data_IF_076338019435
#
_entry.id   IF_076338019435
#
_cell.length_a   1.000
_cell.length_b   1.000
_cell.length_c   1.000
_cell.angle_alpha   90.00
_cell.angle_beta   90.00
_cell.angle_gamma   90.00
#
_symmetry.space_group_name_H-M   'P 1'
#
loop_
_entity.id
_entity.type
_entity.pdbx_description
1 polymer ?
#
# COMPACT_ATOMS: atom_id res chain seq x y z
N UNK A 1 -38.05 63.35 65.77
CA UNK A 1 -38.82 62.28 66.02
C UNK A 1 -39.66 61.92 65.25
N UNK A 2 -39.21 60.47 64.36
CA UNK A 2 -39.50 59.38 65.27
C UNK A 2 -38.31 58.30 64.49
N UNK A 3 -38.38 57.34 65.61
CA UNK A 3 -37.27 56.01 65.27
C UNK A 3 -38.18 55.29 65.57
N UNK A 4 -38.15 53.91 65.13
CA UNK A 4 -38.60 52.59 65.80
C UNK A 4 -39.24 51.82 64.66
N UNK A 5 -39.52 50.44 65.00
CA UNK A 5 -39.00 49.51 65.33
C UNK A 5 -38.36 48.47 64.45
N UNK A 6 -37.78 47.71 64.19
CA UNK A 6 -36.97 46.44 63.46
C UNK A 6 -37.76 45.25 64.27
N UNK A 7 -38.80 44.75 63.91
CA UNK A 7 -38.83 43.51 64.22
C UNK A 7 -39.50 42.30 62.94
N UNK A 8 -38.99 42.05 62.16
CA UNK A 8 -39.04 40.48 61.20
C UNK A 8 -39.01 39.19 62.29
N UNK A 9 -39.99 38.48 61.89
CA UNK A 9 -40.50 37.09 62.76
C UNK A 9 -39.67 35.90 62.25
N UNK A 10 -39.29 35.39 63.65
CA UNK A 10 -37.92 34.08 63.63
C UNK A 10 -38.70 32.86 62.53
N UNK A 11 -39.82 32.75 62.14
CA UNK A 11 -40.45 31.52 60.84
C UNK A 11 -39.65 31.94 59.67
N UNK A 12 -39.42 32.70 59.49
CA UNK A 12 -38.91 33.04 57.84
C UNK A 12 -37.23 32.96 57.68
N UNK A 13 -36.18 32.54 59.18
CA UNK A 13 -35.27 32.72 59.05
C UNK A 13 -34.95 30.71 58.85
N UNK A 14 -35.71 30.65 59.11
CA UNK A 14 -35.64 28.61 58.93
C UNK A 14 -35.93 28.39 57.41
N UNK A 15 -36.50 29.08 56.87
CA UNK A 15 -36.97 28.48 55.53
C UNK A 15 -36.03 29.23 54.64
N UNK A 16 -35.62 30.12 54.68
CA UNK A 16 -34.18 30.70 53.77
C UNK A 16 -33.34 29.94 54.00
N UNK A 17 -32.90 29.36 55.46
CA UNK A 17 -31.24 28.71 55.61
C UNK A 17 -31.80 27.37 54.89
N UNK A 18 -32.73 26.41 54.88
CA UNK A 18 -32.99 25.12 54.27
C UNK A 18 -32.56 25.00 52.97
N UNK A 19 -33.14 26.80 52.43
CA UNK A 19 -33.16 26.73 50.51
C UNK A 19 -31.38 27.20 50.16
N UNK A 20 -31.07 28.13 51.25
CA UNK A 20 -29.94 28.22 51.10
C UNK A 20 -28.33 27.35 50.67
N UNK A 21 -28.56 25.90 52.45
CA UNK A 21 -28.30 25.03 52.26
C UNK A 21 -27.78 24.26 51.42
N UNK A 22 -29.08 23.78 50.43
CA UNK A 22 -29.74 23.55 49.29
C UNK A 22 -29.03 23.42 47.89
N UNK A 23 -28.84 24.81 47.98
CA UNK A 23 -28.58 25.58 46.56
C UNK A 23 -26.87 25.35 46.86
N UNK A 24 -26.08 25.89 48.04
CA UNK A 24 -24.76 25.87 48.54
C UNK A 24 -24.55 24.28 48.32
N UNK A 25 -24.80 23.01 48.69
CA UNK A 25 -24.64 21.54 48.34
C UNK A 25 -24.59 21.53 46.91
N UNK A 26 -25.36 21.99 46.15
CA UNK A 26 -25.80 21.51 44.56
C UNK A 26 -24.61 22.54 43.75
N UNK A 27 -24.22 23.32 44.38
CA UNK A 27 -23.24 24.61 43.25
C UNK A 27 -21.80 23.65 43.96
N UNK A 28 -21.61 22.54 45.02
CA UNK A 28 -20.58 22.30 45.46
C UNK A 28 -20.22 20.54 44.36
N UNK A 29 -21.03 20.19 44.65
CA UNK A 29 -21.41 18.74 43.85
C UNK A 29 -21.36 19.20 42.52
N UNK A 30 -21.45 20.01 41.92
CA UNK A 30 -21.75 20.46 40.26
C UNK A 30 -20.08 21.07 40.40
N UNK A 31 -19.41 21.50 40.90
CA UNK A 31 -17.90 21.88 40.86
C UNK A 31 -16.89 21.27 40.77
N UNK A 32 -17.76 20.16 41.81
CA UNK A 32 -16.32 18.74 41.65
C UNK A 32 -16.41 18.06 40.57
N UNK A 33 -17.88 17.59 39.96
CA UNK A 33 -17.70 17.01 39.12
C UNK A 33 -16.98 17.35 37.75
N UNK A 34 -17.33 19.06 37.65
CA UNK A 34 -16.60 19.93 36.88
C UNK A 34 -15.08 19.62 36.83
N UNK A 35 -14.51 19.66 37.54
CA UNK A 35 -12.85 19.52 38.10
C UNK A 35 -12.64 17.98 37.77
N UNK A 36 -13.28 16.93 38.08
CA UNK A 36 -13.63 15.67 37.52
C UNK A 36 -13.26 15.66 36.19
N UNK A 37 -14.00 16.09 35.37
CA UNK A 37 -14.13 16.09 34.28
C UNK A 37 -12.97 17.12 33.22
N UNK A 38 -12.69 18.32 33.56
CA UNK A 38 -11.49 18.75 33.24
C UNK A 38 -10.22 18.13 33.37
N UNK A 39 -10.40 17.35 34.48
CA UNK A 39 -9.49 16.54 34.62
C UNK A 39 -9.05 15.13 33.98
N UNK A 40 -10.26 14.75 33.44
CA UNK A 40 -10.40 13.07 33.03
C UNK A 40 -10.13 14.14 31.25
N UNK A 41 -10.82 15.16 30.85
CA UNK A 41 -10.79 15.22 29.27
C UNK A 41 -9.25 15.80 29.18
N UNK A 42 -8.37 16.87 29.94
CA UNK A 42 -6.30 17.12 30.56
C UNK A 42 -5.83 15.59 29.97
N UNK A 43 -6.43 14.47 30.86
CA UNK A 43 -5.52 13.14 30.55
C UNK A 43 -5.85 12.30 29.01
N UNK A 44 -7.12 12.70 28.69
CA UNK A 44 -7.42 12.09 27.03
C UNK A 44 -6.78 13.27 26.29
N UNK A 45 -6.65 14.17 26.26
CA UNK A 45 -6.01 15.31 25.32
C UNK A 45 -4.44 15.16 25.61
N UNK A 46 -3.81 15.23 26.73
CA UNK A 46 -2.56 14.18 26.54
C UNK A 46 -2.28 13.00 25.82
N UNK A 47 -3.11 12.36 26.45
CA UNK A 47 -3.15 10.79 25.55
C UNK A 47 -3.28 10.63 23.88
N UNK A 48 -4.00 11.78 23.47
CA UNK A 48 -4.48 12.31 22.06
C UNK A 48 -2.86 13.09 21.52
N UNK A 49 -2.21 13.65 22.15
CA UNK A 49 -1.60 14.49 21.93
C UNK A 49 -0.32 13.19 21.65
N UNK A 50 0.27 12.59 22.63
CA UNK A 50 1.17 11.70 22.88
C UNK A 50 1.14 10.42 21.83
N UNK A 51 -0.18 9.78 21.19
CA UNK A 51 -0.64 8.91 20.47
C UNK A 51 0.01 10.08 18.90
N UNK A 52 -0.95 11.20 18.81
CA UNK A 52 -0.46 12.10 17.16
C UNK A 52 1.19 11.95 16.99
N UNK A 53 1.66 12.60 18.06
CA UNK A 53 3.49 12.47 18.06
C UNK A 53 3.90 11.65 17.83
N UNK A 54 3.66 10.18 18.33
CA UNK A 54 4.02 8.91 17.51
C UNK A 54 3.52 8.53 16.39
N UNK A 55 2.22 8.93 15.76
CA UNK A 55 1.93 8.62 14.60
C UNK A 55 2.82 9.37 13.91
N UNK A 56 2.62 10.68 13.98
CA UNK A 56 3.77 11.78 12.92
C UNK A 56 5.17 10.91 13.09
N UNK A 57 5.68 10.70 13.86
CA UNK A 57 6.86 9.83 13.49
C UNK A 57 7.63 8.88 12.92
N UNK A 58 6.26 8.04 13.46
CA UNK A 58 6.38 6.59 12.16
C UNK A 58 5.93 7.22 10.80
N UNK A 59 5.07 8.39 10.09
CA UNK A 59 5.38 8.21 9.24
C UNK A 59 5.89 9.14 8.66
N UNK A 60 6.74 9.82 9.52
CA UNK A 60 8.39 10.70 9.24
C UNK A 60 9.58 9.60 9.06
N UNK A 61 9.29 8.40 9.80
CA UNK A 61 9.78 7.39 9.41
C UNK A 61 9.39 6.35 7.99
N UNK A 62 8.60 6.53 7.90
CA UNK A 62 8.21 5.43 6.59
C UNK A 62 8.67 6.46 5.64
N UNK A 63 8.04 7.59 5.79
CA UNK A 63 8.83 8.62 4.22
C UNK A 63 9.74 8.49 3.99
N UNK A 64 11.03 8.51 5.27
CA UNK A 64 12.45 8.63 4.98
C UNK A 64 12.63 7.20 4.37
N UNK A 65 12.11 6.39 4.90
CA UNK A 65 12.77 5.06 4.27
C UNK A 65 11.91 4.63 3.00
N UNK A 66 11.08 5.21 2.51
CA UNK A 66 10.63 5.65 1.11
C UNK A 66 11.16 6.48 0.12
N UNK A 67 11.85 7.54 0.90
CA UNK A 67 12.85 8.48 0.34
C UNK A 67 14.19 7.96 0.00
N UNK A 68 14.84 7.20 0.51
CA UNK A 68 15.45 6.35 0.41
C UNK A 68 15.83 5.41 -0.18
N UNK A 69 14.52 4.61 -0.12
CA UNK A 69 14.03 3.66 -1.14
C UNK A 69 14.03 4.14 -2.64
N UNK A 70 13.24 4.97 -2.89
CA UNK A 70 12.94 5.90 -4.01
C UNK A 70 14.43 6.37 -4.51
N UNK A 71 15.64 6.90 -3.76
CA UNK A 71 16.72 6.98 -4.28
C UNK A 71 17.79 5.96 -5.00
N UNK A 72 17.37 4.36 -4.80
CA UNK A 72 17.94 3.55 -4.95
C UNK A 72 16.84 2.51 -5.59
N UNK A 73 15.93 2.71 -5.95
CA UNK A 73 14.28 2.36 -6.53
C UNK A 73 14.60 2.72 -7.76
N UNK A 74 13.94 2.05 -8.51
CA UNK A 74 13.19 2.92 -10.03
C UNK A 74 12.55 3.86 -9.72
N UNK A 75 12.97 4.89 -9.98
CA UNK A 75 11.86 5.97 -10.03
C UNK A 75 10.31 5.91 -10.63
N UNK A 76 9.51 5.82 -9.88
CA UNK A 76 8.32 6.25 -10.64
C UNK A 76 8.11 7.33 -11.70
N UNK A 77 7.69 7.06 -12.43
CA UNK A 77 6.95 7.73 -13.40
C UNK A 77 6.07 8.55 -13.47
N UNK A 78 4.76 7.72 -13.09
CA UNK A 78 3.16 7.66 -13.17
C UNK A 78 2.21 6.83 -12.54
N UNK A 79 1.30 7.24 -12.47
CA UNK A 79 0.67 6.13 -11.54
C UNK A 79 -0.59 6.52 -12.57
N UNK A 80 -0.92 5.51 -13.49
CA UNK A 80 -1.59 5.74 -14.94
C UNK A 80 -2.75 4.32 -14.46
N UNK A 81 -4.42 4.93 -14.84
CA UNK A 81 -5.39 4.46 -14.62
C UNK A 81 -5.58 3.27 -15.65
N UNK A 82 -5.98 1.64 -15.63
CA UNK A 82 -6.23 0.85 -16.94
C UNK A 82 -7.51 1.17 -17.29
N UNK A 83 -7.58 1.60 -18.69
CA UNK A 83 -8.94 2.21 -19.38
C UNK A 83 -9.53 0.99 -20.20
N UNK A 84 -8.62 -0.18 -20.30
CA UNK A 84 -9.17 -1.01 -21.28
C UNK A 84 -8.35 -2.33 -21.16
N UNK A 85 -8.81 -3.24 -21.71
CA UNK A 85 -7.86 -4.70 -22.39
C UNK A 85 -7.57 -4.25 -23.78
N UNK A 86 -6.80 -4.52 -24.38
CA UNK A 86 -6.93 -5.17 -25.82
C UNK A 86 -6.98 -6.79 -26.29
N UNK A 87 -7.97 -6.97 -26.42
CA UNK A 87 -8.18 -7.96 -27.03
C UNK A 87 -8.25 -8.87 -28.50
N UNK A 88 -7.99 -8.23 -28.85
CA UNK A 88 -7.32 -7.48 -30.36
C UNK A 88 -6.75 -8.99 -31.41
N UNK A 89 -5.61 -8.92 -30.28
CA UNK A 89 -4.46 -10.03 -30.42
C UNK A 89 -4.62 -11.93 -29.68
N UNK A 90 -4.10 -12.55 -29.80
CA UNK A 90 -4.03 -13.77 -29.17
C UNK A 90 -3.66 -13.99 -27.50
N UNK A 91 -3.25 -12.50 -27.41
CA UNK A 91 -2.64 -12.55 -25.86
C UNK A 91 -3.14 -11.12 -25.08
N UNK A 92 -3.26 -11.22 -24.00
CA UNK A 92 -3.75 -10.20 -23.07
C UNK A 92 -2.53 -8.87 -22.74
N UNK A 93 -3.28 -7.99 -23.52
CA UNK A 93 -2.99 -6.10 -22.75
C UNK A 93 -3.82 -5.32 -22.52
N UNK A 94 -2.65 -4.33 -22.22
CA UNK A 94 -3.51 -3.75 -21.22
C UNK A 94 -3.52 -2.27 -22.15
N UNK A 95 -4.59 -1.31 -21.94
CA UNK A 95 -4.88 0.06 -22.02
C UNK A 95 -4.18 0.91 -21.11
N UNK A 96 -3.30 1.69 -20.76
CA UNK A 96 -3.48 2.62 -19.93
C UNK A 96 -3.59 4.41 -20.47
N UNK A 97 -4.65 4.99 -19.34
CA UNK A 97 -4.99 6.37 -19.47
C UNK A 97 -4.33 7.27 -19.65
N UNK A 98 -2.85 7.18 -20.11
CA UNK A 98 -1.76 8.14 -19.87
C UNK A 98 -0.77 7.90 -21.10
N UNK A 99 -0.15 8.60 -21.83
CA UNK A 99 0.73 8.60 -22.77
C UNK A 99 1.89 9.36 -23.00
N UNK A 100 2.48 10.32 -23.82
CA UNK A 100 3.65 10.48 -24.33
C UNK A 100 3.56 11.91 -23.31
N UNK A 101 2.57 12.50 -23.05
CA UNK A 101 2.67 13.33 -22.38
C UNK A 101 2.95 13.62 -21.04
N UNK A 102 2.45 12.69 -20.49
CA UNK A 102 2.62 11.95 -19.11
C UNK A 102 3.84 11.58 -18.93
N UNK A 103 4.91 11.16 -19.55
CA UNK A 103 6.30 10.98 -19.49
C UNK A 103 6.25 9.28 -19.64
N UNK A 104 5.21 8.80 -20.09
CA UNK A 104 5.55 7.37 -20.70
C UNK A 104 6.07 6.89 -21.54
N UNK A 105 7.22 6.04 -22.01
CA UNK A 105 8.40 5.76 -23.03
C UNK A 105 8.39 4.37 -23.05
N UNK A 106 8.10 3.86 -24.38
CA UNK A 106 8.70 2.61 -24.32
C UNK A 106 9.74 1.85 -23.64
N UNK A 107 9.58 1.05 -23.39
CA UNK A 107 10.42 0.29 -22.40
C UNK A 107 10.56 -0.15 -21.02
N UNK A 108 9.38 1.04 -20.57
CA UNK A 108 9.14 1.41 -19.20
C UNK A 108 8.32 -0.02 -18.06
N UNK A 109 9.30 -0.42 -17.32
CA UNK A 109 8.38 -1.54 -16.49
C UNK A 109 7.14 -0.69 -15.90
N UNK A 110 5.75 -1.80 -16.06
CA UNK A 110 4.73 -1.43 -15.47
C UNK A 110 4.25 -2.40 -14.31
N UNK A 111 4.32 -1.93 -12.84
CA UNK A 111 3.69 -2.53 -12.00
C UNK A 111 2.60 -2.46 -10.93
N UNK A 112 1.72 -3.31 -10.55
CA UNK A 112 1.17 -3.23 -9.12
C UNK A 112 1.36 -3.28 -8.25
N UNK A 113 0.61 -2.94 -7.01
CA UNK A 113 0.86 -3.20 -5.37
C UNK A 113 1.83 -4.70 -5.17
N UNK A 114 0.82 -5.64 -5.54
CA UNK A 114 0.83 -7.20 -5.72
C UNK A 114 2.46 -7.37 -6.62
N UNK A 115 3.31 -6.82 -7.84
CA UNK A 115 3.97 -7.49 -8.59
C UNK A 115 4.16 -6.58 -9.99
N UNK A 116 4.79 -7.68 -10.85
CA UNK A 116 4.74 -7.41 -11.54
C UNK A 116 3.68 -7.51 -13.20
N UNK A 117 3.84 -6.27 -13.65
CA UNK A 117 2.21 -6.57 -14.53
C UNK A 117 2.62 -6.68 -16.06
N UNK A 118 4.19 -6.11 -16.68
CA UNK A 118 4.44 -6.05 -18.03
C UNK A 118 5.69 -4.96 -17.99
N UNK A 119 5.42 -4.42 -19.25
CA UNK A 119 5.85 -3.68 -19.96
C UNK A 119 5.56 -3.09 -20.96
N UNK A 120 5.51 -1.36 -20.95
CA UNK A 120 5.18 -0.97 -22.45
C UNK A 120 6.19 -1.30 -23.19
N UNK A 121 5.00 -1.16 -24.45
CA UNK A 121 5.49 -1.99 -26.01
C UNK A 121 5.02 -0.54 -27.17
N UNK A 122 4.14 0.04 -26.66
CA UNK A 122 3.70 1.34 -27.49
C UNK A 122 2.87 2.19 -26.52
N UNK A 123 4.03 3.68 -27.15
CA UNK A 123 3.03 5.00 -26.22
C UNK A 123 2.75 6.03 -27.31
N UNK A 124 1.13 6.45 -27.56
CA UNK A 124 0.50 7.42 -28.01
C UNK A 124 0.67 8.57 -27.11
N UNK A 125 0.02 9.56 -27.62
CA UNK A 125 -0.08 10.86 -27.18
C UNK A 125 -0.62 11.09 -25.89
N UNK A 126 -2.30 9.92 -25.55
CA UNK A 126 -2.83 10.29 -24.37
C UNK A 126 -2.94 8.74 -23.75
N UNK A 127 -2.12 7.85 -24.51
CA UNK A 127 -2.52 6.59 -24.00
C UNK A 127 -1.12 5.75 -24.53
N UNK A 128 -1.27 4.46 -23.82
CA UNK A 128 0.16 3.33 -23.86
C UNK A 128 -0.40 2.29 -23.79
N UNK A 129 0.30 1.17 -24.25
CA UNK A 129 -0.25 0.18 -24.31
C UNK A 129 0.94 -0.84 -24.11
N UNK A 130 0.18 -2.07 -22.78
CA UNK A 130 1.38 -2.91 -22.01
C UNK A 130 0.89 -4.01 -22.44
N UNK A 131 2.47 -4.38 -23.18
CA UNK A 131 2.34 -5.89 -22.77
C UNK A 131 2.71 -6.52 -21.49
N UNK A 132 1.55 -7.39 -21.38
CA UNK A 132 1.66 -8.42 -19.70
C UNK A 132 2.44 -9.38 -19.53
N UNK A 133 3.15 -9.79 -18.73
CA UNK A 133 4.11 -11.06 -18.27
C UNK A 133 3.06 -12.09 -18.83
N UNK A 134 1.72 -12.10 -19.13
CA UNK A 134 1.39 -13.46 -19.57
C UNK A 134 1.09 -13.47 -20.98
N UNK A 135 1.81 -12.40 -21.96
CA UNK A 135 2.58 -13.03 -22.94
C UNK A 135 3.15 -13.55 -23.65
N UNK A 136 3.40 -14.80 -24.53
CA UNK A 136 4.52 -15.35 -24.73
C UNK A 136 5.57 -14.73 -25.05
N UNK A 137 5.54 -13.46 -25.94
CA UNK A 137 6.79 -12.82 -26.64
C UNK A 137 7.54 -11.90 -25.08
N UNK A 138 6.90 -12.09 -23.68
CA UNK A 138 7.39 -11.65 -22.49
C UNK A 138 8.13 -12.62 -22.06
N UNK A 139 9.71 -11.77 -21.91
CA UNK A 139 10.42 -12.52 -21.14
C UNK A 139 10.69 -11.43 -19.46
N UNK A 140 10.94 -12.34 -19.01
CA UNK A 140 11.12 -11.58 -17.24
C UNK A 140 12.44 -12.24 -16.81
N UNK A 141 13.86 -11.73 -16.65
CA UNK A 141 14.15 -12.46 -15.86
C UNK A 141 13.70 -12.23 -14.52
N UNK A 142 14.31 -13.73 -13.84
CA UNK A 142 13.18 -13.97 -12.86
C UNK A 142 15.16 -14.52 -11.83
N UNK A 143 14.69 -14.66 -10.44
CA UNK A 143 15.35 -15.41 -8.73
C UNK A 143 14.41 -15.60 -8.49
N UNK A 144 14.61 -16.92 -7.32
CA UNK A 144 13.90 -17.12 -6.24
C UNK A 144 14.47 -16.48 -4.97
N UNK A 145 13.19 -15.45 -4.00
CA UNK A 145 14.01 -14.85 -3.17
C UNK A 145 14.57 -15.18 -2.15
N UNK A 146 14.47 -16.38 -1.75
CA UNK A 146 15.19 -17.22 -0.39
C UNK A 146 16.49 -17.97 -1.01
N UNK A 147 16.95 -18.35 -2.49
CA UNK A 147 17.96 -19.21 -2.78
C UNK A 147 18.63 -18.40 -3.78
N UNK A 148 20.18 -18.56 -4.41
CA UNK A 148 20.85 -17.87 -5.31
C UNK A 148 20.97 -18.57 -6.37
N UNK A 149 20.39 -17.84 -7.26
CA UNK A 149 20.40 -18.63 -9.02
C UNK A 149 19.25 -17.68 -9.38
N UNK A 150 19.33 -17.81 -10.91
CA UNK A 150 18.51 -16.43 -12.07
C UNK A 150 17.82 -17.47 -13.28
N UNK A 151 16.55 -17.02 -13.27
CA UNK A 151 16.38 -17.76 -14.76
C UNK A 151 15.29 -16.65 -16.01
N UNK A 152 14.84 -17.35 -16.46
CA UNK A 152 13.95 -16.75 -17.20
C UNK A 152 12.18 -17.26 -17.26
N UNK A 153 11.93 -16.10 -16.88
CA UNK A 153 10.25 -16.47 -16.90
C UNK A 153 9.70 -16.23 -18.24
N UNK A 154 8.54 -16.76 -18.89
CA UNK A 154 8.09 -16.36 -20.42
C UNK A 154 6.46 -16.80 -19.94
N UNK A 155 5.48 -15.69 -20.34
CA UNK A 155 4.43 -15.77 -20.68
C UNK A 155 3.83 -17.06 -20.93
N UNK A 156 2.96 -17.81 -20.10
CA UNK A 156 2.01 -18.87 -20.61
C UNK A 156 0.61 -18.61 -20.48
N UNK A 157 -0.41 -18.39 -21.62
CA UNK A 157 -1.90 -18.02 -21.64
C UNK A 157 -2.69 -19.34 -21.24
N UNK A 158 -3.37 -18.88 -20.19
CA UNK A 158 -4.30 -17.84 -19.58
C UNK A 158 -3.32 -17.21 -19.18
N UNK A 159 -2.97 -17.72 -17.43
CA UNK A 159 -2.88 -17.41 -16.62
C UNK A 159 -1.00 -17.98 -15.42
N UNK A 160 -0.69 -18.35 -16.88
CA UNK A 160 0.53 -19.24 -16.12
C UNK A 160 2.02 -18.18 -16.35
N UNK A 161 3.00 -18.86 -16.04
CA UNK A 161 4.07 -18.32 -16.72
C UNK A 161 5.40 -19.72 -16.57
N UNK A 162 5.93 -20.01 -17.27
CA UNK A 162 6.98 -20.70 -17.28
C UNK A 162 8.56 -20.34 -16.84
N UNK A 163 9.18 -20.70 -15.82
CA UNK A 163 10.16 -20.22 -15.57
C UNK A 163 11.50 -21.11 -16.20
N UNK A 164 12.03 -21.12 -16.37
CA UNK A 164 13.61 -22.01 -16.62
C UNK A 164 14.89 -21.50 -16.41
N UNK A 165 14.89 -22.65 -15.25
CA UNK A 165 16.88 -22.49 -14.71
C UNK A 165 17.62 -23.32 -14.88
N UNK A 166 18.81 -22.87 -14.65
CA UNK A 166 20.06 -23.83 -14.35
C UNK A 166 19.43 -25.24 -13.78
N UNK A 167 19.98 -26.16 -13.61
CA UNK A 167 19.68 -27.38 -12.65
C UNK A 167 20.19 -27.47 -11.39
N UNK A 168 21.17 -26.19 -11.54
CA UNK A 168 22.03 -25.99 -10.03
C UNK A 168 21.49 -25.48 -9.07
N UNK A 169 20.47 -24.54 -9.52
CA UNK A 169 19.41 -23.39 -8.74
C UNK A 169 18.07 -24.75 -7.92
N UNK A 170 18.51 -24.58 -6.79
CA UNK A 170 17.35 -25.01 -6.00
C UNK A 170 16.45 -24.45 -5.77
N UNK A 171 15.40 -24.70 -6.83
CA UNK A 171 14.04 -24.10 -6.59
C UNK A 171 12.73 -25.41 -5.72
N UNK A 172 11.60 -24.71 -5.31
CA UNK A 172 11.10 -25.31 -4.86
C UNK A 172 9.27 -25.15 -4.63
N UNK A 173 8.55 -25.91 -5.15
CA UNK A 173 6.85 -25.33 -4.83
C UNK A 173 6.89 -24.58 -3.39
N UNK A 174 6.01 -23.53 -3.74
CA UNK A 174 5.70 -22.30 -2.91
C UNK A 174 6.29 -21.40 -3.03
N UNK A 175 8.03 -21.22 -3.51
CA UNK A 175 8.86 -20.50 -3.92
C UNK A 175 8.20 -19.02 -4.34
N UNK A 176 8.94 -17.70 -3.89
CA UNK A 176 8.22 -16.78 -4.66
C UNK A 176 9.61 -16.07 -5.48
N UNK A 177 9.25 -15.82 -6.55
CA UNK A 177 10.36 -15.56 -7.61
C UNK A 177 10.26 -13.94 -8.13
N UNK A 178 11.01 -13.35 -8.14
CA UNK A 178 11.25 -12.27 -7.91
C UNK A 178 12.07 -11.64 -9.33
N UNK A 179 11.74 -10.40 -9.94
CA UNK A 179 12.75 -10.06 -11.23
C UNK A 179 14.25 -9.76 -10.45
N UNK A 180 14.98 -10.33 -11.65
CA UNK A 180 16.65 -9.97 -11.23
C UNK A 180 17.43 -10.71 -12.36
N UNK A 181 17.29 -10.15 -13.70
CA UNK A 181 18.07 -10.78 -14.53
C UNK A 181 19.30 -9.59 -14.79
N UNK A 182 20.94 -10.06 -14.79
CA UNK A 182 21.78 -9.15 -15.13
C UNK A 182 21.29 -8.16 -16.45
N UNK A 183 20.37 -8.55 -17.47
CA UNK A 183 20.16 -6.89 -18.52
C UNK A 183 18.79 -7.09 -18.52
N UNK A 184 18.18 -7.20 -17.49
CA UNK A 184 16.28 -6.77 -17.81
C UNK A 184 16.23 -5.46 -17.96
N UNK A 185 14.83 -5.68 -18.32
CA UNK A 185 14.24 -4.29 -18.53
C UNK A 185 13.89 -3.94 -17.29
N UNK A 186 13.66 -5.22 -16.62
CA UNK A 186 12.38 -4.75 -15.36
C UNK A 186 13.81 -4.62 -13.93
N UNK A 187 13.75 -3.67 -13.39
CA UNK A 187 14.23 -3.34 -11.92
C UNK A 187 14.41 -4.45 -10.98
N UNK A 188 15.01 -5.08 -10.37
CA UNK A 188 15.08 -6.13 -9.34
C UNK A 188 14.62 -6.16 -8.23
N UNK A 189 13.78 -7.16 -7.86
CA UNK A 189 13.12 -7.65 -7.08
C UNK A 189 11.46 -7.06 -6.54
N UNK A 190 10.91 -6.91 -7.96
CA UNK A 190 9.66 -6.52 -8.27
C UNK A 190 9.21 -8.41 -7.81
N UNK A 191 7.75 -8.38 -6.73
CA UNK A 191 7.38 -9.70 -6.98
C UNK A 191 6.78 -10.43 -8.46
N UNK A 192 6.94 -11.49 -8.83
CA UNK A 192 6.38 -11.92 -9.92
C UNK A 192 5.14 -12.85 -9.74
N UNK A 193 5.64 -13.95 -8.75
CA UNK A 193 4.73 -15.16 -9.02
C UNK A 193 5.68 -16.22 -8.26
N UNK A 194 4.42 -17.04 -7.75
CA UNK A 194 4.53 -18.12 -7.02
C UNK A 194 4.98 -19.98 -7.58
N UNK A 195 6.23 -20.30 -7.88
CA UNK A 195 6.04 -21.80 -8.00
C UNK A 195 5.15 -22.40 -7.49
N UNK A 196 4.31 -23.13 -8.75
CA UNK A 196 3.26 -24.39 -8.49
C UNK A 196 4.08 -25.55 -8.28
N UNK A 197 4.57 -25.82 -9.52
CA UNK A 197 4.95 -27.39 -9.50
C UNK A 197 6.27 -27.32 -10.87
N UNK A 198 7.07 -28.28 -10.58
CA UNK A 198 8.59 -28.26 -10.98
C UNK A 198 8.33 -29.57 -12.32
N UNK A 199 9.12 -29.50 -13.58
CA UNK A 199 8.87 -30.78 -14.59
C UNK A 199 10.51 -30.63 -14.66
N UNK A 200 11.18 -31.68 -14.89
CA UNK A 200 12.40 -31.89 -15.87
C UNK A 200 12.38 -31.76 -16.60
N UNK A 201 13.09 -31.02 -17.83
CA UNK A 201 12.73 -31.51 -19.36
C UNK A 201 13.69 -32.63 -19.55
N UNK A 202 13.13 -33.35 -20.63
CA UNK A 202 14.09 -34.39 -20.88
C UNK A 202 15.62 -34.09 -21.18
N UNK A 203 16.53 -34.80 -20.87
CA UNK A 203 17.79 -34.50 -21.44
C UNK A 203 19.13 -33.82 -20.22
N UNK A 204 18.22 -33.37 -19.14
CA UNK A 204 18.11 -32.87 -17.32
C UNK A 204 18.74 -31.32 -17.73
N UNK A 205 19.15 -30.92 -18.61
CA UNK A 205 19.75 -29.65 -18.62
C UNK A 205 19.25 -28.38 -18.15
N UNK A 206 17.94 -27.95 -17.51
CA UNK A 206 17.02 -26.95 -17.44
C UNK A 206 16.53 -27.68 -16.53
N UNK A 207 15.48 -27.10 -15.47
CA UNK A 207 14.77 -27.10 -14.65
C UNK A 207 13.55 -26.07 -15.20
N UNK A 208 11.94 -26.74 -15.19
CA UNK A 208 11.02 -26.01 -15.36
C UNK A 208 10.35 -25.62 -14.25
N UNK A 209 9.87 -24.39 -13.72
CA UNK A 209 9.03 -24.16 -12.70
C UNK A 209 7.56 -23.53 -13.40
N UNK A 210 6.72 -24.13 -13.36
CA UNK A 210 5.17 -23.75 -13.70
C UNK A 210 4.70 -22.35 -12.55
N UNK A 211 4.70 -21.28 -12.81
CA UNK A 211 4.58 -20.45 -11.76
C UNK A 211 2.74 -19.57 -11.80
N UNK A 212 2.69 -19.23 -10.78
CA UNK A 212 1.52 -18.56 -10.67
C UNK A 212 1.83 -17.15 -10.75
N UNK A 213 1.44 -16.41 -11.14
CA UNK A 213 1.64 -14.72 -11.16
C UNK A 213 0.62 -14.39 -9.85
N UNK A 214 1.74 -13.43 -9.07
CA UNK A 214 0.59 -12.60 -8.04
C UNK A 214 -0.30 -11.68 -8.46
N UNK A 215 0.04 -10.97 -9.47
CA UNK A 215 -1.01 -9.76 -10.19
C UNK A 215 -2.36 -10.79 -10.37
N UNK A 216 -3.28 -10.23 -10.28
CA UNK A 216 -4.27 -10.47 -11.02
C UNK A 216 -4.92 -9.52 -12.10
N UNK A 217 -4.23 -9.52 -13.40
CA UNK A 217 -4.87 -8.90 -14.25
C UNK A 217 -6.14 -8.01 -14.60
N UNK A 218 -7.05 -8.82 -14.25
CA UNK A 218 -8.64 -8.90 -14.33
C UNK A 218 -9.12 -7.94 -13.91
N UNK A 219 -8.72 -7.23 -12.38
CA UNK A 219 -8.75 -6.66 -11.35
C UNK A 219 -8.18 -5.10 -11.13
N UNK A 220 -7.35 -5.03 -12.12
CA UNK A 220 -6.33 -3.74 -12.42
C UNK A 220 -7.15 -2.45 -12.87
N UNK A 221 -7.29 -1.35 -11.95
CA UNK A 221 -7.93 -0.48 -12.26
C UNK A 221 -6.32 0.54 -12.25
N UNK A 222 -5.74 -0.01 -11.86
CA UNK A 222 -4.61 0.99 -11.84
C UNK A 222 -3.25 0.75 -11.59
N UNK A 223 -2.35 1.28 -12.32
CA UNK A 223 -0.57 0.34 -12.36
C UNK A 223 0.33 1.63 -12.01
N UNK A 224 1.32 1.41 -11.66
CA UNK A 224 2.60 2.27 -11.23
C UNK A 224 4.10 1.71 -12.49
N UNK A 225 3.93 3.28 -13.12
CA UNK A 225 4.67 3.30 -14.19
C UNK A 225 6.33 2.78 -13.73
N UNK A 226 7.53 2.46 -14.20
CA UNK A 226 8.44 2.64 -13.60
C UNK A 226 9.52 3.50 -14.39
N UNK A 227 10.24 4.47 -13.71
CA UNK A 227 11.50 4.62 -14.99
C UNK A 227 12.42 2.97 -15.90
N UNK A 228 12.60 2.92 -16.57
CA UNK A 228 13.46 1.87 -16.99
C UNK A 228 15.00 1.84 -16.68
N UNK A 229 15.44 1.16 -16.89
CA UNK A 229 17.08 0.88 -15.90
C UNK A 229 17.95 1.11 -16.87
#
# INVERSE_FOLDING_TARGET
LTLSPLTAPLPALGHRLGQNLRAASAILLNRQDLYGENRSLKAQLAQLESENRRLRLEVERLSRALKVQASQAPGVVAVAPVVGEDLSGLYRRLILGLGERDGLRVGMPVTAPEGLVGLIVEVEERRALVRTLLDPESQVGVRPEKVSGRGVARGVPPDHLVAEFPPTVQVAPGDLLLTGAPLGLFPDGIPVGRVERLERVQGGLKLRAWVKPLVELSLLEEVIVLRPL
#
